data_IF_479421993150
#
_entry.id   IF_479421993150
#
_cell.length_a   1.000
_cell.length_b   1.000
_cell.length_c   1.000
_cell.angle_alpha   90.00
_cell.angle_beta   90.00
_cell.angle_gamma   90.00
#
_symmetry.space_group_name_H-M   'P 1'
#
loop_
_entity.id
_entity.type
_entity.pdbx_description
1 polymer ?
#
# COMPACT_ATOMS: atom_id res chain seq x y z
N UNK A 1 -4.90 -8.31 -21.56
CA UNK A 1 -4.68 -10.02 -21.11
C UNK A 1 -4.90 -10.82 -22.58
N UNK A 2 -4.93 -10.36 -23.65
CA UNK A 2 -4.78 -11.42 -24.93
C UNK A 2 -3.41 -11.36 -25.59
N UNK A 3 -2.78 -9.87 -25.74
CA UNK A 3 -1.41 -9.97 -26.02
C UNK A 3 -0.42 -10.47 -24.89
N UNK A 4 -1.08 -10.63 -23.73
CA UNK A 4 0.12 -11.75 -22.84
C UNK A 4 0.11 -13.14 -22.51
N UNK A 5 -0.95 -13.04 -23.41
CA UNK A 5 -1.36 -14.68 -23.53
C UNK A 5 -0.58 -15.32 -25.27
N UNK A 6 -0.69 -14.33 -26.16
CA UNK A 6 -0.39 -14.70 -27.53
C UNK A 6 1.08 -14.90 -27.67
N UNK A 7 1.64 -13.86 -26.75
CA UNK A 7 2.92 -13.96 -26.44
C UNK A 7 3.99 -14.98 -25.47
N UNK A 8 3.19 -15.95 -24.58
CA UNK A 8 3.93 -15.74 -23.04
C UNK A 8 4.44 -15.28 -22.21
N UNK A 9 4.10 -14.15 -22.26
CA UNK A 9 4.14 -13.13 -21.59
C UNK A 9 3.58 -12.83 -19.77
N UNK A 10 4.17 -12.98 -18.82
CA UNK A 10 3.45 -12.74 -17.41
C UNK A 10 2.71 -11.49 -17.40
N UNK A 11 1.33 -11.08 -17.16
CA UNK A 11 0.64 -9.72 -16.98
C UNK A 11 0.82 -9.57 -15.69
N UNK A 12 1.68 -8.41 -15.35
CA UNK A 12 1.79 -7.87 -14.12
C UNK A 12 0.46 -6.88 -14.08
N UNK A 13 -0.38 -7.09 -12.72
CA UNK A 13 -1.19 -5.96 -12.57
C UNK A 13 -0.84 -5.16 -11.81
N UNK A 14 -1.58 -3.52 -12.59
CA UNK A 14 -1.02 -2.24 -12.28
C UNK A 14 -1.92 -1.84 -10.40
N UNK A 15 -2.34 -3.37 -9.93
CA UNK A 15 -3.63 -2.82 -8.71
C UNK A 15 -3.80 -3.98 -7.73
N UNK A 16 -4.02 -5.41 -8.86
CA UNK A 16 -4.38 -6.42 -7.51
C UNK A 16 -3.14 -7.66 -7.80
N UNK A 17 -1.96 -7.14 -7.40
CA UNK A 17 -0.70 -7.77 -6.93
C UNK A 17 -0.34 -7.67 -5.59
N UNK A 18 -0.20 -8.83 -5.22
CA UNK A 18 0.15 -9.03 -3.89
C UNK A 18 1.84 -8.30 -3.69
N UNK A 19 2.42 -8.41 -4.76
CA UNK A 19 4.08 -7.63 -4.46
C UNK A 19 3.69 -6.49 -4.59
N UNK A 20 3.22 -5.54 -5.55
CA UNK A 20 2.90 -4.54 -6.12
C UNK A 20 2.67 -4.06 -4.38
N UNK A 21 1.67 -4.20 -3.70
CA UNK A 21 1.05 -4.08 -2.54
C UNK A 21 2.19 -4.52 -1.76
N UNK A 22 2.93 -4.91 -1.50
CA UNK A 22 3.93 -5.14 -0.63
C UNK A 22 5.07 -4.05 -0.68
N UNK A 23 5.19 -4.19 -2.13
CA UNK A 23 6.56 -2.97 -2.11
C UNK A 23 5.89 -1.43 -1.67
N UNK A 24 4.48 -1.46 -2.31
CA UNK A 24 3.89 0.19 -1.36
C UNK A 24 3.83 0.41 -0.06
N UNK A 25 3.97 -0.72 0.87
CA UNK A 25 4.02 -0.78 2.22
C UNK A 25 5.54 -0.44 2.14
N UNK A 26 6.62 -0.55 2.08
CA UNK A 26 8.06 0.31 2.26
C UNK A 26 7.74 1.72 2.70
N UNK A 27 6.74 2.40 1.78
CA UNK A 27 6.69 3.85 1.79
C UNK A 27 6.08 4.08 3.10
N UNK A 28 5.25 3.57 3.69
CA UNK A 28 4.61 3.31 4.86
C UNK A 28 5.97 3.06 6.14
N UNK A 29 6.35 2.01 5.82
CA UNK A 29 7.79 1.63 6.76
C UNK A 29 8.42 2.80 7.05
N UNK A 30 8.97 3.74 5.88
CA UNK A 30 9.85 4.48 5.65
C UNK A 30 8.75 6.15 6.53
N UNK A 31 7.55 6.42 5.94
CA UNK A 31 6.96 6.80 6.96
C UNK A 31 7.52 6.98 8.79
N UNK A 32 6.96 6.11 9.03
CA UNK A 32 6.94 5.04 10.35
C UNK A 32 8.72 5.13 11.20
N UNK A 33 9.28 5.50 10.42
CA UNK A 33 11.20 6.06 10.51
C UNK A 33 11.19 6.79 10.62
N UNK A 34 10.98 8.02 10.10
CA UNK A 34 11.31 9.19 9.38
C UNK A 34 10.40 10.13 10.61
N UNK A 35 9.10 9.67 10.55
CA UNK A 35 7.96 10.45 11.20
C UNK A 35 7.30 9.81 12.48
N UNK A 36 7.86 8.97 13.19
CA UNK A 36 7.16 8.29 14.38
C UNK A 36 5.62 8.84 14.90
N UNK A 37 5.85 9.96 15.07
CA UNK A 37 4.31 10.58 15.33
C UNK A 37 3.50 11.43 14.91
N UNK A 38 3.23 10.57 13.64
CA UNK A 38 2.36 10.69 12.56
C UNK A 38 0.90 9.98 13.22
N UNK A 39 -0.51 10.85 12.86
CA UNK A 39 -1.06 10.51 13.31
C UNK A 39 -2.29 10.30 12.14
N UNK A 40 -2.05 10.99 11.09
CA UNK A 40 -3.01 11.23 9.53
C UNK A 40 -2.35 10.66 8.37
N UNK A 41 -2.33 9.91 7.67
CA UNK A 41 -2.14 10.22 6.12
C UNK A 41 -2.41 10.36 4.83
N UNK A 42 -2.95 11.16 4.58
CA UNK A 42 -3.48 10.82 2.93
C UNK A 42 -3.24 10.58 1.88
N UNK A 43 -3.76 9.98 1.41
CA UNK A 43 -3.34 8.46 0.33
C UNK A 43 -3.38 8.89 -0.82
N UNK A 44 -3.57 9.18 -1.93
CA UNK A 44 -4.26 9.20 -3.68
C UNK A 44 -4.98 7.54 -3.94
N UNK A 45 -6.07 7.51 -4.33
CA UNK A 45 -6.79 6.27 -4.53
C UNK A 45 -7.15 6.13 -5.80
N UNK A 46 -6.16 5.34 -6.62
CA UNK A 46 -7.19 4.52 -7.75
C UNK A 46 -7.46 3.46 -7.47
N UNK A 47 -6.29 2.25 -8.13
CA UNK A 47 -7.21 0.99 -7.77
C UNK A 47 -7.06 0.30 -6.66
N UNK A 48 -6.10 1.64 -5.86
CA UNK A 48 -6.27 0.95 -4.07
C UNK A 48 -4.98 -0.01 -3.48
N UNK A 49 -4.29 -0.09 -5.15
CA UNK A 49 -2.98 -1.04 -4.05
C UNK A 49 -1.73 -0.49 -3.04
N UNK A 50 -1.61 1.00 -3.83
CA UNK A 50 -0.95 2.32 -2.93
C UNK A 50 -1.31 2.60 -1.40
N UNK A 51 -3.01 2.66 -1.46
CA UNK A 51 -3.27 3.15 0.10
C UNK A 51 -3.11 1.94 0.79
N UNK A 52 -3.97 0.15 -0.14
CA UNK A 52 -3.65 -0.69 1.07
C UNK A 52 -2.26 -1.36 1.47
N UNK A 53 -1.04 -1.11 0.74
CA UNK A 53 0.17 -1.50 1.15
C UNK A 53 0.68 -0.59 2.09
N UNK A 54 0.78 0.87 2.23
CA UNK A 54 0.68 1.86 3.01
C UNK A 54 0.27 1.86 4.68
N UNK A 55 -1.57 1.27 4.66
CA UNK A 55 -1.83 1.10 5.65
C UNK A 55 -2.08 -0.20 6.43
N UNK A 56 -1.13 -1.47 5.42
CA UNK A 56 -0.72 -2.81 6.32
C UNK A 56 0.05 -2.35 6.95
N UNK A 57 1.29 -2.23 6.21
CA UNK A 57 2.60 -1.47 6.77
C UNK A 57 2.29 -0.63 8.08
N UNK A 58 1.48 0.47 8.27
CA UNK A 58 1.66 1.33 8.94
C UNK A 58 0.80 1.06 10.84
N UNK A 59 -0.13 -0.52 9.91
CA UNK A 59 -0.87 -0.89 10.70
C UNK A 59 -0.33 -1.93 11.58
N UNK A 60 0.42 -2.78 11.05
CA UNK A 60 1.26 -3.61 11.28
C UNK A 60 2.16 -3.19 12.51
N UNK A 61 2.77 -1.73 12.47
CA UNK A 61 4.00 -1.31 13.42
C UNK A 61 3.23 -0.43 14.66
N UNK A 62 2.01 0.21 13.96
CA UNK A 62 1.39 1.57 15.37
C UNK A 62 -0.06 1.29 14.96
N UNK A 63 -1.00 0.59 15.89
CA UNK A 63 -2.19 0.38 16.04
C UNK A 63 -2.95 1.94 16.20
N UNK A 64 -2.25 2.72 16.90
CA UNK A 64 -2.94 3.95 16.64
C UNK A 64 -3.16 4.94 15.63
N UNK A 65 -2.18 4.89 14.79
CA UNK A 65 -2.04 5.39 13.52
C UNK A 65 -3.60 4.77 12.69
N UNK A 66 -4.30 5.81 12.14
CA UNK A 66 -5.37 5.93 11.16
C UNK A 66 -6.47 5.37 12.42
N UNK A 67 -6.27 5.39 14.06
CA UNK A 67 -7.97 5.78 14.55
C UNK A 67 -8.51 6.98 14.09
N UNK A 68 -9.74 6.89 13.85
CA UNK A 68 -10.96 8.03 13.45
C UNK A 68 -11.04 8.84 14.76
N UNK A 69 -11.12 10.12 14.98
CA UNK A 69 -11.27 10.56 15.80
C UNK A 69 -12.00 10.81 17.19
N UNK A 70 -12.94 10.01 17.15
CA UNK A 70 -13.91 9.24 17.75
C UNK A 70 -14.07 8.11 18.37
N UNK A 71 -12.67 7.11 18.47
CA UNK A 71 -12.64 5.50 18.88
C UNK A 71 -11.80 5.08 19.66
#
# INVERSE_FOLDING_TARGET
MEIAKSEDLTLLSPFEDDYLIAGHGTIGLEVMKEKPDTEVIFCPIGGGALISGIALAIKAKNFKVMKPPNL
#
